data_IF_694677524612
#
_entry.id   IF_694677524612
#
_cell.length_a   1.000
_cell.length_b   1.000
_cell.length_c   1.000
_cell.angle_alpha   90.00
_cell.angle_beta   90.00
_cell.angle_gamma   90.00
#
_symmetry.space_group_name_H-M   'P 1'
#
loop_
_entity.id
_entity.type
_entity.pdbx_description
1 polymer ?
#
# COMPACT_ATOMS: atom_id res chain seq x y z
N UNK A 1 5.30 3.20 -11.89
CA UNK A 1 5.40 4.16 -10.74
C UNK A 1 6.35 3.19 -9.47
N UNK A 2 6.89 4.18 -9.06
CA UNK A 2 7.41 3.47 -7.45
C UNK A 2 7.05 3.97 -6.66
N UNK A 3 6.39 3.06 -5.78
CA UNK A 3 6.10 3.03 -4.04
C UNK A 3 6.69 2.49 -3.29
N UNK A 4 7.09 3.16 -2.22
CA UNK A 4 7.99 3.19 -0.71
C UNK A 4 6.40 3.13 0.50
N UNK A 5 6.55 2.11 1.37
CA UNK A 5 5.57 2.33 2.66
C UNK A 5 6.90 2.23 3.68
N UNK A 6 6.45 2.94 4.46
CA UNK A 6 7.58 3.05 5.84
C UNK A 6 6.28 2.38 6.74
N UNK A 7 6.72 1.84 7.54
CA UNK A 7 5.40 1.19 8.69
C UNK A 7 6.69 1.04 9.88
N UNK A 8 5.89 1.53 11.15
CA UNK A 8 6.62 1.62 12.40
C UNK A 8 5.61 1.50 13.34
N UNK A 9 6.02 0.66 14.35
CA UNK A 9 4.95 0.02 15.14
C UNK A 9 5.83 -0.08 16.52
N UNK A 10 5.33 0.44 17.72
CA UNK A 10 5.95 -0.18 19.34
C UNK A 10 5.10 -0.27 19.83
N UNK A 11 5.11 -1.19 20.62
CA UNK A 11 4.12 -1.46 21.71
C UNK A 11 5.39 -1.80 22.90
N UNK A 12 4.74 -1.67 24.18
CA UNK A 12 5.02 -2.07 25.40
C UNK A 12 4.01 -2.14 26.25
N UNK A 13 4.14 -3.80 26.41
CA UNK A 13 3.00 -4.70 27.42
C UNK A 13 3.95 -5.13 28.44
N UNK A 14 3.68 -5.28 29.68
CA UNK A 14 4.11 -5.71 30.98
C UNK A 14 4.72 -7.36 30.53
N UNK A 15 3.51 -8.07 29.81
CA UNK A 15 3.73 -9.54 29.36
C UNK A 15 4.74 -9.90 28.11
N UNK A 16 4.74 -8.96 27.08
CA UNK A 16 5.24 -9.03 25.96
C UNK A 16 6.65 -8.22 25.36
N UNK A 17 7.16 -7.79 26.81
CA UNK A 17 8.20 -6.37 26.97
C UNK A 17 8.07 -4.99 26.12
N UNK A 18 9.35 -4.48 25.43
CA UNK A 18 9.03 -3.60 24.52
C UNK A 18 9.54 -4.37 23.16
N UNK A 19 8.55 -3.87 22.22
CA UNK A 19 8.53 -4.85 20.85
C UNK A 19 8.33 -3.21 19.88
N UNK A 20 9.32 -3.44 19.15
CA UNK A 20 9.59 -2.19 17.89
C UNK A 20 9.90 -2.54 16.74
N UNK A 21 9.17 -2.28 15.61
CA UNK A 21 9.28 -3.02 14.25
C UNK A 21 8.87 -1.75 13.24
N UNK A 22 10.36 -1.21 13.17
CA UNK A 22 10.33 -0.75 11.83
C UNK A 22 10.68 -1.62 10.97
N UNK A 23 10.36 -0.68 9.41
CA UNK A 23 10.59 -1.16 7.93
C UNK A 23 10.13 -0.36 7.09
N UNK A 24 10.82 -0.67 5.59
CA UNK A 24 10.14 -0.02 4.22
C UNK A 24 9.83 -1.26 3.85
N UNK A 25 9.07 -1.23 2.59
CA UNK A 25 8.91 -1.49 1.82
C UNK A 25 8.78 -1.00 0.66
N UNK A 26 9.42 -1.09 -0.67
CA UNK A 26 9.57 -0.41 -1.97
C UNK A 26 9.35 -1.56 -3.18
N UNK A 27 8.07 -1.07 -3.55
CA UNK A 27 7.48 -1.66 -4.76
C UNK A 27 7.97 -0.84 -6.34
N UNK A 28 7.49 -1.37 -7.48
CA UNK A 28 7.68 -0.93 -8.51
C UNK A 28 6.11 -1.53 -9.62
N UNK A 29 5.66 -0.75 -10.10
CA UNK A 29 4.89 -0.98 -11.13
C UNK A 29 4.86 -0.24 -12.52
N UNK A 30 4.86 -0.67 -13.16
CA UNK A 30 4.73 -0.04 -14.62
C UNK A 30 3.21 -0.89 -15.69
N UNK A 31 2.15 0.35 -15.99
CA UNK A 31 0.89 0.01 -16.79
C UNK A 31 1.01 1.13 -17.57
N UNK A 32 0.38 0.31 -19.00
CA UNK A 32 0.18 1.39 -19.90
C UNK A 32 -1.76 1.84 -19.60
N UNK A 33 -2.15 3.01 -19.94
CA UNK A 33 -3.72 3.66 -19.50
C UNK A 33 -3.49 4.00 -20.72
N UNK A 34 -5.32 4.29 -21.25
CA UNK A 34 -5.73 5.20 -22.04
C UNK A 34 -5.56 6.58 -21.61
N UNK A 35 -5.57 7.31 -22.48
CA UNK A 35 -5.35 9.25 -21.98
C UNK A 35 -6.62 9.96 -23.02
N UNK A 36 -7.54 10.15 -21.98
CA UNK A 36 -9.41 10.68 -22.70
C UNK A 36 -8.72 12.16 -23.88
N UNK A 37 -8.63 12.32 -24.68
CA UNK A 37 -8.93 13.85 -25.30
C UNK A 37 -10.09 14.35 -24.78
N UNK A 38 -10.37 15.71 -25.22
CA UNK A 38 -11.61 16.32 -25.12
C UNK A 38 -12.80 15.53 -25.23
N UNK A 39 -13.38 15.18 -25.02
CA UNK A 39 -14.78 14.11 -24.83
C UNK A 39 -15.00 12.92 -24.69
N UNK A 40 -14.15 11.89 -23.56
CA UNK A 40 -13.70 10.88 -23.22
C UNK A 40 -14.03 11.27 -21.28
N UNK A 41 -14.64 9.82 -21.16
CA UNK A 41 -15.19 10.14 -19.64
C UNK A 41 -13.85 10.36 -18.53
N UNK A 42 -14.01 11.51 -17.70
CA UNK A 42 -13.02 11.52 -16.74
C UNK A 42 -12.22 10.19 -15.94
N UNK A 43 -13.06 9.18 -16.25
CA UNK A 43 -12.73 7.73 -15.82
C UNK A 43 -10.60 7.64 -16.55
N UNK A 44 -10.48 8.00 -17.53
CA UNK A 44 -9.36 7.93 -18.33
C UNK A 44 -8.45 9.15 -18.28
N UNK A 45 -8.96 10.08 -17.29
CA UNK A 45 -7.45 10.99 -17.05
C UNK A 45 -6.45 10.77 -16.32
N UNK A 46 -5.15 11.68 -16.35
CA UNK A 46 -4.26 11.34 -15.44
C UNK A 46 -4.34 10.94 -14.64
N UNK A 47 -5.27 11.50 -13.94
CA UNK A 47 -5.50 11.74 -11.96
C UNK A 47 -6.18 9.88 -11.68
N UNK A 48 -7.19 9.71 -12.49
CA UNK A 48 -7.64 8.39 -12.27
C UNK A 48 -7.07 7.06 -12.50
N UNK A 49 -6.07 7.27 -13.79
CA UNK A 49 -4.81 6.13 -14.00
C UNK A 49 -4.17 6.72 -12.63
N UNK A 50 -3.71 7.26 -12.32
CA UNK A 50 -2.61 6.93 -11.83
C UNK A 50 -3.14 6.73 -10.07
N UNK A 51 -4.23 7.66 -9.49
CA UNK A 51 -5.16 6.91 -8.81
C UNK A 51 -5.06 5.05 -8.73
N UNK A 52 -5.91 5.06 -9.63
CA UNK A 52 -5.91 3.01 -9.57
C UNK A 52 -4.27 2.73 -9.44
N UNK A 53 -3.27 2.93 -10.21
CA UNK A 53 -1.82 2.95 -9.58
C UNK A 53 -1.58 2.67 -8.24
N UNK A 54 -1.69 3.75 -7.45
CA UNK A 54 -1.90 3.62 -6.20
C UNK A 54 -2.60 2.85 -5.72
N UNK A 55 -3.88 2.88 -6.02
CA UNK A 55 -4.17 1.35 -5.18
C UNK A 55 -3.99 0.41 -5.49
N UNK A 56 -3.48 0.05 -6.58
CA UNK A 56 -2.86 -1.38 -6.55
C UNK A 56 -1.96 -1.59 -6.09
N UNK A 57 -0.78 -0.55 -5.90
CA UNK A 57 0.65 -0.85 -4.96
C UNK A 57 -0.01 -0.27 -3.65
N UNK A 58 -1.23 -0.41 -3.10
CA UNK A 58 -1.14 -0.28 -1.92
C UNK A 58 -1.09 -2.04 -1.41
N UNK A 59 -0.36 -1.65 -0.09
CA UNK A 59 0.24 -2.55 0.64
C UNK A 59 -0.87 -3.73 1.52
N UNK A 60 -1.40 -4.60 0.85
CA UNK A 60 -2.47 -5.99 1.55
C UNK A 60 -1.42 -6.15 2.26
N UNK A 61 -1.32 -5.72 4.07
CA UNK A 61 -0.84 -6.96 4.62
C UNK A 61 -1.65 -7.63 5.68
N UNK A 62 -1.89 -9.03 4.58
CA UNK A 62 -2.06 -10.41 5.80
C UNK A 62 -1.49 -10.44 6.76
N UNK A 63 -2.06 -10.14 7.84
CA UNK A 63 -1.67 -10.47 9.02
C UNK A 63 -2.53 -11.87 9.37
N UNK A 64 -1.43 -12.47 9.50
CA UNK A 64 -2.32 -14.04 10.04
C UNK A 64 -2.95 -14.11 11.14
N UNK A 65 -3.91 -14.27 11.78
CA UNK A 65 -3.68 -14.31 12.89
C UNK A 65 -3.52 -15.77 13.53
N UNK A 66 -2.19 -15.80 14.48
CA UNK A 66 -1.47 -16.96 14.86
C UNK A 66 -2.88 -17.93 15.69
N UNK A 67 -3.46 -19.12 15.32
CA UNK A 67 -4.49 -19.48 16.07
C UNK A 67 -4.31 -20.08 17.72
N UNK A 68 -2.59 -20.33 17.34
CA UNK A 68 -2.20 -20.57 18.83
C UNK A 68 -2.02 -19.64 20.12
N UNK A 69 -2.64 -18.40 20.61
CA UNK A 69 -2.55 -17.41 21.46
C UNK A 69 -3.70 -17.08 21.63
N UNK A 70 -4.63 -17.92 22.32
CA UNK A 70 -5.00 -17.96 23.30
C UNK A 70 -5.48 -18.64 24.23
#
# INVERSE_FOLDING_TARGET
>A
MTSTVMLWLQTQRDQAGYFNLGGSLTRFIERDGPLGEAGVPITTSHIANIGRMVEVTGLVISVYPNPGVF
#
